data_IF_312321223939
#
_entry.id   IF_312321223939
#
_cell.length_a   1.000
_cell.length_b   1.000
_cell.length_c   1.000
_cell.angle_alpha   90.00
_cell.angle_beta   90.00
_cell.angle_gamma   90.00
#
_symmetry.space_group_name_H-M   'P 1'
#
loop_
_entity.id
_entity.type
_entity.pdbx_description
1 polymer ?
#
# COMPACT_ATOMS: atom_id res chain seq x y z
N UNK A 1 -47.33 -31.47 33.41
CA UNK A 1 -46.64 -30.52 33.60
C UNK A 1 -47.35 -29.07 33.40
N UNK A 2 -47.32 -28.31 34.70
CA UNK A 2 -47.60 -27.25 33.96
C UNK A 2 -47.22 -26.73 33.10
N UNK A 3 -48.01 -25.30 32.99
CA UNK A 3 -47.87 -24.68 31.58
C UNK A 3 -46.80 -23.48 31.75
N UNK A 4 -46.28 -23.19 33.06
CA UNK A 4 -45.41 -22.48 33.69
C UNK A 4 -44.00 -22.95 33.27
N UNK A 5 -44.28 -24.57 33.61
CA UNK A 5 -42.54 -24.92 33.41
C UNK A 5 -42.67 -25.42 31.76
N UNK A 6 -43.39 -26.02 31.26
CA UNK A 6 -43.06 -25.88 30.00
C UNK A 6 -42.18 -24.53 29.34
N UNK A 7 -42.80 -23.27 29.46
CA UNK A 7 -42.58 -21.99 29.78
C UNK A 7 -41.09 -22.03 29.88
N UNK A 8 -40.52 -22.10 31.13
CA UNK A 8 -39.62 -21.83 31.74
C UNK A 8 -38.50 -22.87 30.79
N UNK A 9 -38.65 -24.00 30.47
CA UNK A 9 -37.84 -25.07 29.63
C UNK A 9 -37.41 -24.35 28.27
N UNK A 10 -38.46 -23.71 28.08
CA UNK A 10 -38.41 -23.27 26.45
C UNK A 10 -37.47 -22.04 25.98
N UNK A 11 -37.98 -21.39 27.78
CA UNK A 11 -37.09 -19.95 27.43
C UNK A 11 -35.73 -19.97 27.99
N UNK A 12 -35.44 -21.56 28.45
CA UNK A 12 -33.77 -22.12 29.22
C UNK A 12 -33.68 -22.04 28.16
N UNK A 13 -33.94 -23.13 27.10
CA UNK A 13 -33.16 -23.66 25.72
C UNK A 13 -33.32 -22.44 24.62
N UNK A 14 -34.21 -21.91 24.50
CA UNK A 14 -33.56 -20.52 23.31
C UNK A 14 -32.68 -19.93 23.87
N UNK A 15 -31.92 -19.37 25.64
CA UNK A 15 -31.76 -18.67 26.14
C UNK A 15 -29.96 -19.61 25.52
N UNK A 16 -30.19 -21.00 25.96
CA UNK A 16 -28.73 -21.53 25.69
C UNK A 16 -28.47 -21.37 24.11
N UNK A 17 -29.63 -21.73 23.52
CA UNK A 17 -29.19 -20.77 21.47
C UNK A 17 -28.76 -20.14 21.37
N UNK A 18 -28.98 -18.99 22.13
CA UNK A 18 -28.71 -17.77 21.73
C UNK A 18 -27.11 -17.64 21.86
N UNK A 19 -27.09 -18.07 23.29
CA UNK A 19 -25.56 -18.16 23.51
C UNK A 19 -24.51 -18.54 23.46
N UNK A 20 -24.97 -20.22 22.90
CA UNK A 20 -24.24 -20.96 21.55
C UNK A 20 -23.92 -20.49 19.88
N UNK A 21 -25.38 -19.52 19.55
CA UNK A 21 -25.00 -18.87 18.60
C UNK A 21 -24.01 -17.79 18.28
N UNK A 22 -24.36 -17.03 19.54
CA UNK A 22 -23.47 -15.84 19.93
C UNK A 22 -22.15 -16.02 19.85
N UNK A 23 -21.53 -17.27 20.89
CA UNK A 23 -20.17 -17.78 20.85
C UNK A 23 -19.47 -18.18 19.79
N UNK A 24 -20.34 -19.19 18.43
CA UNK A 24 -19.88 -19.51 17.85
C UNK A 24 -19.69 -18.51 16.81
N UNK A 25 -20.25 -17.34 16.36
CA UNK A 25 -20.49 -15.83 15.65
C UNK A 25 -19.32 -15.26 15.84
N UNK A 26 -18.84 -15.02 17.14
CA UNK A 26 -17.67 -14.50 17.85
C UNK A 26 -16.33 -15.43 17.49
N UNK A 27 -16.35 -16.64 17.64
CA UNK A 27 -15.39 -17.38 17.91
C UNK A 27 -15.01 -17.82 16.09
N UNK A 28 -15.85 -17.69 15.33
CA UNK A 28 -15.92 -17.37 13.70
C UNK A 28 -15.04 -16.36 12.97
N UNK A 29 -15.51 -15.17 13.72
CA UNK A 29 -15.06 -14.44 13.36
C UNK A 29 -13.53 -13.82 13.56
N UNK A 30 -13.02 -14.33 15.02
CA UNK A 30 -11.64 -14.46 15.02
C UNK A 30 -10.49 -15.41 14.28
N UNK A 31 -11.58 -16.89 14.02
CA UNK A 31 -10.53 -17.39 13.20
C UNK A 31 -10.60 -17.46 11.78
N UNK A 32 -11.31 -15.92 11.14
CA UNK A 32 -11.64 -15.34 10.29
C UNK A 32 -10.69 -14.26 9.91
N UNK A 33 -9.71 -13.94 10.61
CA UNK A 33 -8.57 -12.71 10.52
C UNK A 33 -7.55 -13.37 10.71
N UNK A 34 -6.41 -12.70 9.72
CA UNK A 34 -5.18 -13.01 9.99
C UNK A 34 -4.29 -11.74 10.37
N UNK A 35 -3.44 -11.43 11.16
CA UNK A 35 -3.14 -10.38 11.25
C UNK A 35 -1.56 -10.60 11.03
N UNK A 36 -0.89 -9.17 10.55
CA UNK A 36 0.33 -9.17 9.96
C UNK A 36 1.57 -9.20 10.55
N UNK A 37 2.81 -9.94 10.38
CA UNK A 37 3.76 -9.97 11.03
C UNK A 37 4.64 -8.55 11.10
N UNK A 38 4.34 -8.18 10.12
CA UNK A 38 5.24 -6.42 9.99
C UNK A 38 4.36 -5.92 8.64
N UNK A 39 3.40 -4.55 9.22
CA UNK A 39 3.39 -3.53 8.30
C UNK A 39 3.54 -1.96 8.24
N UNK A 40 4.03 -1.19 7.35
CA UNK A 40 4.22 0.42 7.74
C UNK A 40 3.84 0.67 6.51
N UNK A 41 3.38 2.33 6.69
CA UNK A 41 3.05 3.18 6.04
C UNK A 41 4.17 3.14 4.91
N UNK A 42 3.79 3.34 3.47
CA UNK A 42 4.79 3.49 2.26
C UNK A 42 3.69 5.04 1.70
N UNK A 43 4.55 5.26 0.69
CA UNK A 43 4.25 6.16 0.06
C UNK A 43 4.44 5.76 -1.42
N UNK A 44 3.72 6.34 -2.35
CA UNK A 44 4.06 6.25 -3.97
C UNK A 44 5.46 6.98 -4.67
N UNK A 45 6.10 6.65 -5.08
CA UNK A 45 7.76 7.11 -6.02
C UNK A 45 7.40 6.70 -6.95
N UNK A 46 7.84 8.31 -7.90
CA UNK A 46 8.21 7.97 -9.22
C UNK A 46 9.74 8.11 -9.44
N UNK A 47 10.13 6.80 -9.86
CA UNK A 47 11.74 6.47 -9.82
C UNK A 47 12.49 7.87 -11.43
N UNK A 48 13.29 8.62 -10.84
CA UNK A 48 14.05 9.14 -12.17
C UNK A 48 15.57 8.94 -11.93
N UNK A 49 15.45 7.98 -13.60
CA UNK A 49 16.80 7.85 -13.77
C UNK A 49 17.27 8.21 -14.83
N UNK A 50 18.32 7.56 -15.53
CA UNK A 50 19.41 8.30 -16.66
C UNK A 50 19.01 7.00 -17.70
N UNK A 51 19.46 7.02 -18.89
CA UNK A 51 19.60 5.60 -19.97
C UNK A 51 20.96 5.82 -20.12
N UNK A 52 21.77 6.81 -20.18
CA UNK A 52 22.74 7.53 -20.55
C UNK A 52 23.64 7.91 -19.55
N UNK A 53 24.87 7.11 -19.79
CA UNK A 53 26.05 7.75 -18.75
C UNK A 53 26.20 9.15 -18.97
N UNK A 54 26.83 9.91 -18.17
CA UNK A 54 26.92 11.51 -18.20
C UNK A 54 27.52 11.72 -16.64
N UNK A 55 27.88 13.49 -17.07
CA UNK A 55 28.24 13.98 -15.57
C UNK A 55 27.19 15.15 -14.81
N UNK A 56 26.78 14.80 -14.07
CA UNK A 56 25.87 16.06 -13.44
C UNK A 56 26.16 17.61 -13.56
N UNK A 57 26.08 18.29 -14.23
CA UNK A 57 26.42 20.02 -14.53
C UNK A 57 25.62 20.77 -13.63
N UNK A 58 24.38 21.01 -13.11
CA UNK A 58 23.80 21.68 -12.29
C UNK A 58 22.62 20.93 -11.56
N UNK A 59 22.52 21.05 -10.52
CA UNK A 59 21.19 20.22 -9.61
C UNK A 59 20.20 21.72 -9.13
N UNK A 60 18.95 22.03 -9.40
CA UNK A 60 18.09 22.93 -9.06
C UNK A 60 17.45 22.53 -7.94
N UNK A 61 17.29 21.51 -7.18
CA UNK A 61 16.56 21.03 -6.27
C UNK A 61 17.58 20.37 -4.75
N UNK A 62 17.05 20.26 -4.02
CA UNK A 62 17.40 19.71 -3.09
C UNK A 62 16.31 17.93 -2.23
N UNK A 63 17.24 17.49 -1.77
CA UNK A 63 16.44 16.41 -0.73
C UNK A 63 15.02 16.70 -0.04
N UNK A 64 13.74 17.01 -0.03
CA UNK A 64 12.99 17.40 0.80
C UNK A 64 12.22 18.67 -0.01
N UNK A 65 13.10 18.70 -1.03
CA UNK A 65 12.33 20.07 -1.44
C UNK A 65 10.71 19.67 -2.33
N UNK A 66 9.90 20.42 -1.75
CA UNK A 66 8.69 20.25 -3.05
C UNK A 66 8.88 20.71 -4.36
N UNK A 67 8.43 20.02 -5.31
CA UNK A 67 8.20 20.33 -6.77
C UNK A 67 7.16 19.98 -7.20
N UNK A 68 6.72 20.66 -8.97
CA UNK A 68 5.67 21.06 -9.58
C UNK A 68 5.69 20.09 -10.95
N UNK A 69 4.91 19.68 -11.36
CA UNK A 69 5.48 18.65 -12.69
C UNK A 69 5.79 19.66 -13.37
N UNK A 70 6.72 19.53 -14.16
CA UNK A 70 7.43 19.93 -15.36
C UNK A 70 8.62 21.01 -14.79
N UNK A 71 9.02 20.71 -13.61
CA UNK A 71 9.84 21.31 -12.87
C UNK A 71 11.05 21.04 -13.20
N UNK A 72 12.01 21.63 -13.39
CA UNK A 72 13.68 21.58 -13.32
C UNK A 72 14.29 20.67 -12.07
N UNK A 73 15.22 19.45 -12.21
CA UNK A 73 15.33 19.03 -11.28
C UNK A 73 17.01 18.87 -11.17
N UNK A 74 17.84 18.89 -12.07
CA UNK A 74 18.88 18.59 -12.61
C UNK A 74 19.39 18.52 -14.37
N UNK A 75 20.84 18.83 -14.62
CA UNK A 75 21.10 18.81 -15.44
C UNK A 75 22.46 17.31 -15.66
N UNK A 76 22.40 16.63 -16.56
CA UNK A 76 23.27 15.62 -17.09
C UNK A 76 24.00 15.83 -18.37
N UNK A 77 25.01 16.37 -18.76
CA UNK A 77 25.96 16.34 -19.91
C UNK A 77 26.43 15.01 -20.12
N UNK A 78 25.77 14.49 -21.19
CA UNK A 78 26.42 12.80 -21.71
C UNK A 78 27.19 12.99 -23.13
N UNK A 79 28.71 12.73 -23.13
CA UNK A 79 29.46 12.35 -24.54
C UNK A 79 28.49 11.19 -25.37
N UNK A 80 27.43 9.84 -25.13
CA UNK A 80 27.21 9.09 -25.53
C UNK A 80 25.79 9.61 -26.44
N UNK A 81 25.63 10.16 -25.54
CA UNK A 81 24.08 11.10 -26.10
C UNK A 81 24.51 12.11 -27.22
N UNK A 82 25.50 12.82 -27.14
CA UNK A 82 25.77 13.74 -27.95
C UNK A 82 26.29 12.82 -29.52
N UNK A 83 26.57 11.99 -29.40
CA UNK A 83 27.30 11.32 -30.19
C UNK A 83 26.18 10.24 -31.27
N UNK A 84 24.81 9.99 -30.25
CA UNK A 84 24.21 9.40 -31.15
C UNK A 84 22.47 10.19 -31.58
N UNK A 85 22.81 11.69 -30.94
CA UNK A 85 22.04 12.45 -31.24
C UNK A 85 22.64 13.34 -33.11
N UNK A 86 24.13 13.52 -33.07
CA UNK A 86 24.99 13.42 -34.66
C UNK A 86 24.42 12.19 -35.30
N UNK A 87 24.04 11.44 -34.88
CA UNK A 87 24.04 10.05 -36.01
C UNK A 87 22.43 9.63 -36.22
N UNK A 88 21.61 10.51 -35.53
CA UNK A 88 20.06 10.74 -35.92
C UNK A 88 19.27 9.60 -35.48
N UNK A 89 19.61 8.91 -34.15
CA UNK A 89 19.40 7.91 -33.85
C UNK A 89 18.24 8.10 -32.88
N UNK A 90 18.29 9.04 -32.26
CA UNK A 90 17.54 9.30 -30.78
C UNK A 90 16.75 10.64 -30.70
N UNK A 91 15.31 10.11 -30.49
CA UNK A 91 14.49 11.66 -30.36
C UNK A 91 14.73 12.27 -29.26
N UNK A 92 14.53 13.57 -29.35
CA UNK A 92 15.17 14.83 -28.55
C UNK A 92 14.28 15.20 -27.55
N UNK A 93 13.02 14.02 -27.12
CA UNK A 93 12.22 14.23 -26.17
C UNK A 93 11.57 13.01 -25.58
N UNK A 94 11.42 12.72 -24.95
CA UNK A 94 11.29 11.32 -23.81
C UNK A 94 10.54 11.80 -22.94
N UNK A 95 9.79 12.86 -22.77
CA UNK A 95 8.53 12.86 -21.66
C UNK A 95 9.55 12.77 -20.03
N UNK A 96 10.26 12.65 -19.61
CA UNK A 96 10.98 12.10 -18.60
C UNK A 96 12.43 13.07 -18.22
N UNK A 97 12.65 13.98 -19.60
CA UNK A 97 13.95 15.04 -19.65
C UNK A 97 13.70 15.12 -21.18
N UNK A 98 14.32 16.93 -21.31
CA UNK A 98 14.92 17.30 -22.71
C UNK A 98 16.48 17.32 -22.52
N UNK A 99 16.47 17.02 -24.01
CA UNK A 99 17.67 17.24 -24.58
C UNK A 99 17.91 18.09 -25.44
N UNK A 100 19.37 18.75 -25.08
CA UNK A 100 19.88 20.17 -26.18
C UNK A 100 20.60 19.31 -27.35
N UNK A 101 21.09 20.37 -28.25
CA UNK A 101 22.07 19.94 -29.16
C UNK A 101 23.64 19.63 -28.59
N UNK A 102 23.47 19.97 -27.38
CA UNK A 102 25.19 19.37 -26.85
C UNK A 102 25.26 18.12 -26.31
N UNK A 103 24.20 17.55 -26.00
CA UNK A 103 23.66 16.26 -25.14
C UNK A 103 23.77 16.76 -23.90
N UNK A 104 23.36 17.46 -23.25
CA UNK A 104 22.95 17.59 -22.12
C UNK A 104 21.58 17.53 -22.11
N UNK A 105 21.25 16.56 -20.63
CA UNK A 105 19.77 16.30 -20.58
C UNK A 105 19.27 17.23 -19.27
N UNK A 106 17.94 17.78 -19.64
CA UNK A 106 17.48 17.84 -18.23
C UNK A 106 16.65 17.77 -17.88
N UNK A 107 16.25 17.31 -16.41
CA UNK A 107 15.34 16.30 -16.07
C UNK A 107 14.48 17.04 -15.60
N UNK A 108 13.46 16.59 -15.68
CA UNK A 108 11.85 17.71 -14.87
C UNK A 108 10.85 16.57 -14.28
N UNK A 109 10.59 16.83 -13.21
CA UNK A 109 9.61 16.49 -12.23
C UNK A 109 8.40 15.74 -13.22
N UNK A 110 8.18 14.35 -13.08
CA UNK A 110 6.80 13.64 -13.37
C UNK A 110 5.72 14.53 -13.09
N UNK A 111 5.41 14.83 -12.00
CA UNK A 111 4.40 14.98 -11.19
C UNK A 111 4.59 15.86 -9.88
N UNK A 112 3.84 16.69 -9.41
CA UNK A 112 3.59 17.39 -8.36
C UNK A 112 4.24 16.42 -7.15
N UNK A 113 4.89 16.72 -6.59
CA UNK A 113 5.77 15.68 -5.00
C UNK A 113 6.87 16.46 -4.83
N UNK A 114 7.41 15.42 -3.85
CA UNK A 114 8.57 15.80 -2.79
C UNK A 114 9.89 15.28 -2.92
N UNK A 115 10.89 15.86 -3.58
CA UNK A 115 11.99 15.39 -4.07
C UNK A 115 12.77 14.38 -3.17
N UNK A 116 13.17 13.15 -2.70
CA UNK A 116 13.87 11.77 -1.92
C UNK A 116 14.81 11.27 -2.26
N UNK A 117 15.87 10.73 -2.02
CA UNK A 117 16.95 10.35 -2.31
C UNK A 117 18.10 10.84 -3.49
N UNK A 118 17.78 12.29 -3.28
CA UNK A 118 18.64 12.75 -4.63
C UNK A 118 20.43 12.60 -4.48
N UNK A 119 20.54 11.36 -5.23
CA UNK A 119 21.99 11.38 -5.73
C UNK A 119 22.64 12.09 -7.07
N UNK A 120 21.69 12.73 -7.29
CA UNK A 120 22.27 13.97 -8.51
C UNK A 120 23.05 14.75 -8.14
N UNK A 121 24.41 14.66 -7.76
CA UNK A 121 25.42 16.25 -7.13
C UNK A 121 26.38 16.87 -8.27
N UNK A 122 26.15 17.99 -8.41
CA UNK A 122 27.16 18.61 -9.20
C UNK A 122 28.69 18.05 -9.22
N UNK A 123 28.79 17.86 -10.08
CA UNK A 123 30.65 17.49 -10.81
C UNK A 123 30.65 15.82 -10.46
N UNK A 124 29.18 14.98 -9.97
CA UNK A 124 29.23 13.60 -10.14
C UNK A 124 28.96 12.93 -11.63
N UNK A 125 29.88 11.47 -11.57
CA UNK A 125 29.29 11.21 -12.51
C UNK A 125 28.36 9.78 -12.45
N UNK A 126 27.27 9.79 -13.15
CA UNK A 126 26.14 8.91 -13.12
C UNK A 126 26.00 7.96 -14.45
N UNK A 127 26.26 6.43 -13.97
CA UNK A 127 26.19 5.43 -15.23
C UNK A 127 24.62 5.21 -15.91
N UNK A 128 24.56 4.95 -16.75
CA UNK A 128 23.32 4.39 -17.81
C UNK A 128 22.10 3.20 -16.66
N UNK A 129 21.20 3.45 -16.54
CA UNK A 129 20.26 2.85 -15.55
C UNK A 129 20.66 2.90 -14.29
N UNK A 130 21.07 4.32 -14.03
CA UNK A 130 20.88 4.63 -12.52
C UNK A 130 20.03 5.35 -12.38
N UNK A 131 18.95 5.10 -11.07
CA UNK A 131 17.93 5.75 -10.20
C UNK A 131 18.75 7.22 -9.58
N UNK A 132 18.43 8.59 -10.12
CA UNK A 132 19.21 9.76 -9.16
C UNK A 132 18.00 10.61 -8.06
N UNK A 133 17.03 9.82 -8.37
CA UNK A 133 16.57 10.86 -7.45
C UNK A 133 14.61 10.25 -7.68
N UNK A 134 14.01 10.05 -6.59
CA UNK A 134 12.65 10.19 -6.83
C UNK A 134 11.26 11.03 -6.19
N UNK A 135 10.65 11.20 -6.68
CA UNK A 135 9.13 12.08 -6.49
C UNK A 135 8.65 11.30 -5.68
N UNK A 136 8.60 11.39 -4.11
CA UNK A 136 7.07 11.23 -3.32
C UNK A 136 5.93 11.82 -3.28
N UNK A 137 4.90 10.82 -3.47
CA UNK A 137 3.51 11.78 -3.95
C UNK A 137 2.73 11.31 -2.55
N UNK A 138 2.69 12.58 -1.74
CA UNK A 138 2.05 12.24 -0.09
C UNK A 138 0.90 12.34 -0.41
N UNK A 139 0.48 12.30 -1.35
CA UNK A 139 -1.24 12.07 -2.22
C UNK A 139 -1.64 10.61 -1.90
N UNK A 140 -0.39 9.67 -1.96
CA UNK A 140 -0.41 8.32 -2.20
C UNK A 140 -0.02 7.13 -1.63
N UNK A 141 -0.27 7.31 0.06
CA UNK A 141 -0.17 6.73 1.26
C UNK A 141 -0.86 5.34 1.06
N UNK A 142 -0.02 4.34 1.20
CA UNK A 142 -0.71 2.93 1.49
C UNK A 142 -0.03 2.15 2.46
N UNK A 143 -0.35 1.40 2.92
CA UNK A 143 0.00 0.08 4.00
C UNK A 143 0.59 -0.77 2.98
N UNK A 144 1.93 -1.38 3.27
CA UNK A 144 2.58 -2.58 2.87
C UNK A 144 2.58 -3.60 4.36
N UNK A 145 1.77 -4.54 4.25
CA UNK A 145 1.67 -5.62 5.41
C UNK A 145 2.15 -6.90 4.57
N UNK A 146 3.08 -7.30 5.63
CA UNK A 146 3.45 -8.81 5.16
C UNK A 146 2.42 -10.19 6.50
N UNK A 147 1.77 -10.67 6.08
CA UNK A 147 1.50 -11.89 6.31
C UNK A 147 2.22 -13.58 6.26
N UNK A 148 2.50 -14.03 6.88
CA UNK A 148 2.84 -15.40 7.18
C UNK A 148 1.61 -16.37 6.91
N UNK A 149 0.98 -16.83 6.08
CA UNK A 149 -0.06 -17.33 5.32
C UNK A 149 0.18 -19.05 5.40
N UNK A 150 -1.03 -20.04 5.84
CA UNK A 150 -0.69 -21.12 5.20
C UNK A 150 -1.55 -21.32 3.91
N UNK A 151 -1.41 -22.35 3.30
CA UNK A 151 -2.01 -22.47 1.92
C UNK A 151 -3.16 -22.83 2.22
N UNK A 152 -4.02 -22.59 3.33
CA UNK A 152 -5.66 -22.63 3.61
C UNK A 152 -5.80 -21.45 3.88
N UNK A 153 -4.91 -20.55 4.47
CA UNK A 153 -5.27 -19.46 5.00
C UNK A 153 -5.58 -18.39 3.62
N UNK A 154 -3.58 -18.93 2.70
CA UNK A 154 -3.79 -18.02 1.08
C UNK A 154 -5.09 -17.65 0.57
N UNK A 155 -5.79 -19.27 0.44
CA UNK A 155 -6.81 -19.49 -0.98
C UNK A 155 -7.79 -18.20 -0.45
N UNK A 156 -7.93 -18.07 0.94
CA UNK A 156 -9.32 -17.23 1.24
C UNK A 156 -8.68 -15.44 1.55
N UNK A 157 -7.83 -15.41 0.46
CA UNK A 157 -7.46 -13.99 0.66
C UNK A 157 -8.67 -13.34 -1.02
N UNK A 158 -9.36 -12.64 -0.12
CA UNK A 158 -9.86 -11.81 -1.76
C UNK A 158 -9.40 -10.22 -1.82
N UNK A 159 -9.55 -10.05 -2.77
CA UNK A 159 -9.12 -8.85 -3.20
C UNK A 159 -10.21 -7.56 -2.86
N UNK A 160 -9.87 -6.62 -2.04
CA UNK A 160 -10.57 -5.74 -1.61
C UNK A 160 -11.62 -6.25 -0.53
N UNK A 161 -10.62 -7.58 0.03
CA UNK A 161 -11.20 -7.59 1.41
C UNK A 161 -10.71 -6.52 2.25
N UNK A 162 -11.97 -6.00 3.71
CA UNK A 162 -11.09 -4.92 4.46
C UNK A 162 -10.27 -5.71 5.52
N UNK A 163 -9.47 -4.85 6.05
CA UNK A 163 -8.34 -4.66 6.67
C UNK A 163 -8.33 -3.49 7.46
N UNK A 164 -8.33 -4.19 9.04
CA UNK A 164 -8.52 -2.67 9.95
C UNK A 164 -6.57 -2.51 10.32
N UNK A 165 -6.61 -1.62 10.04
CA UNK A 165 -4.91 -0.64 10.46
C UNK A 165 -5.33 -0.64 11.77
N UNK A 166 -4.01 -0.79 12.87
CA UNK A 166 -4.15 0.05 14.00
C UNK A 166 -2.81 0.65 13.91
N UNK A 167 -2.80 2.48 14.29
CA UNK A 167 -1.63 3.23 14.66
C UNK A 167 -0.89 2.94 15.90
N UNK A 168 0.10 3.52 16.16
CA UNK A 168 0.47 3.25 17.59
C UNK A 168 -0.05 4.26 17.99
N UNK A 169 -0.97 4.87 17.76
CA UNK A 169 -1.59 5.76 19.02
C UNK A 169 -2.89 5.24 19.70
N UNK A 170 -3.16 4.12 19.28
CA UNK A 170 -4.31 3.34 19.45
C UNK A 170 -5.08 3.56 18.25
N UNK A 171 -5.52 4.77 17.38
CA UNK A 171 -6.54 5.17 16.40
C UNK A 171 -6.70 3.69 15.52
N UNK A 172 -7.65 3.24 14.74
CA UNK A 172 -8.03 1.95 13.89
C UNK A 172 -8.44 3.01 12.79
N UNK A 173 -7.97 2.80 11.54
CA UNK A 173 -8.82 2.61 10.09
C UNK A 173 -8.71 1.61 9.49
N UNK A 174 -9.70 1.67 8.40
CA UNK A 174 -9.86 0.67 8.05
C UNK A 174 -9.58 1.21 6.10
N UNK A 175 -8.95 -0.08 5.63
CA UNK A 175 -8.85 -0.15 4.67
C UNK A 175 -9.50 -1.60 3.79
N UNK A 176 -8.77 -1.47 2.36
CA UNK A 176 -9.30 -2.52 1.93
C UNK A 176 -7.78 -3.19 1.03
N UNK A 177 -7.78 -4.63 0.64
CA UNK A 177 -6.38 -5.22 -0.04
C UNK A 177 -6.65 -4.46 -1.67
N UNK A 178 -5.84 -3.96 -1.76
CA UNK A 178 -5.61 -3.29 -3.45
C UNK A 178 -4.60 -4.70 -4.31
N UNK A 179 -3.45 -5.45 -3.58
CA UNK A 179 -3.00 -5.98 -4.74
C UNK A 179 -2.49 -7.10 -3.44
N UNK A 180 -1.76 -8.38 -3.42
CA UNK A 180 -1.53 -9.82 -2.84
C UNK A 180 -0.22 -10.10 -3.95
N UNK A 181 0.74 -10.16 -3.45
CA UNK A 181 2.48 -10.57 -3.97
C UNK A 181 2.64 -11.69 -3.07
N UNK A 182 2.89 -12.82 -3.29
CA UNK A 182 3.15 -13.95 -2.79
C UNK A 182 4.37 -14.79 -3.39
N UNK A 183 4.99 -15.04 -2.44
CA UNK A 183 6.53 -15.36 -2.61
C UNK A 183 6.43 -17.24 -1.17
N UNK A 184 6.49 -18.41 -1.95
CA UNK A 184 6.62 -19.65 -0.62
C UNK A 184 7.78 -19.86 -0.56
N UNK A 185 8.01 -19.97 1.13
CA UNK A 185 9.17 -20.06 1.68
C UNK A 185 8.66 -21.29 2.81
N UNK A 186 9.55 -22.36 2.77
CA UNK A 186 9.70 -23.61 3.99
C UNK A 186 8.07 -23.59 3.78
N UNK A 187 7.26 -23.89 2.85
CA UNK A 187 5.58 -24.63 2.45
C UNK A 187 4.63 -23.70 3.19
N UNK A 188 5.06 -22.50 4.11
CA UNK A 188 4.31 -21.31 3.88
C UNK A 188 4.24 -20.26 2.95
N UNK A 189 3.26 -19.27 2.95
CA UNK A 189 2.84 -18.49 1.81
C UNK A 189 3.08 -17.97 2.64
N UNK A 190 4.37 -16.74 1.96
CA UNK A 190 4.48 -15.11 2.36
C UNK A 190 4.12 -14.28 1.83
N UNK A 191 2.96 -13.80 1.98
CA UNK A 191 2.28 -12.72 1.14
C UNK A 191 2.46 -11.41 1.38
N UNK A 192 2.89 -10.57 0.77
CA UNK A 192 2.97 -9.04 0.74
C UNK A 192 1.39 -8.36 -0.04
N UNK A 193 0.99 -7.43 1.45
CA UNK A 193 -0.64 -7.34 0.83
C UNK A 193 -0.20 -5.86 0.80
N UNK A 194 -0.77 -4.94 -0.21
CA UNK A 194 -0.74 -3.48 -0.37
C UNK A 194 -2.23 -3.35 -0.09
N UNK A 195 -2.61 -2.50 1.27
CA UNK A 195 -3.72 -1.81 1.68
C UNK A 195 -3.67 -0.54 1.29
N UNK A 196 -4.94 -0.31 0.49
CA UNK A 196 -5.29 1.21 0.37
C UNK A 196 -5.79 1.58 1.45
N UNK A 197 -6.33 2.56 2.32
CA UNK A 197 -6.97 3.51 2.88
C UNK A 197 -7.06 4.83 2.96
N UNK A 198 -8.75 5.45 2.22
CA UNK A 198 -9.21 6.37 2.17
C UNK A 198 -8.72 7.64 3.50
N UNK A 199 -8.63 7.00 4.70
CA UNK A 199 -8.54 7.98 5.74
C UNK A 199 -6.91 8.15 6.24
N UNK A 200 -6.01 7.57 5.13
CA UNK A 200 -3.96 7.86 4.70
C UNK A 200 -4.28 9.14 4.03
N UNK A 201 -5.75 9.10 2.92
CA UNK A 201 -5.05 10.01 1.85
C UNK A 201 -5.59 11.90 2.62
N UNK A 202 -6.23 11.18 3.52
CA UNK A 202 -6.66 12.72 3.88
C UNK A 202 -5.39 13.41 4.88
N UNK A 203 -6.24 14.46 5.99
CA UNK A 203 -5.27 15.42 6.70
C UNK A 203 -4.67 14.36 7.66
N UNK A 204 -3.43 14.90 7.78
CA UNK A 204 -2.43 14.15 8.67
C UNK A 204 -2.63 15.20 9.77
N UNK A 205 -3.47 14.94 11.01
CA UNK A 205 -3.36 15.82 12.06
C UNK A 205 -2.29 15.86 12.95
N UNK A 206 -1.52 14.89 13.07
CA UNK A 206 -0.67 14.59 14.30
C UNK A 206 0.87 13.83 13.66
N UNK A 207 1.02 14.26 12.13
CA UNK A 207 2.28 13.89 11.68
C UNK A 207 2.16 12.40 11.73
N UNK A 208 1.52 11.61 11.85
CA UNK A 208 1.47 10.22 12.31
C UNK A 208 1.35 8.99 10.66
N UNK A 209 0.87 9.76 10.16
CA UNK A 209 0.88 9.02 8.91
C UNK A 209 2.15 9.25 7.98
N UNK A 210 3.30 9.14 8.48
CA UNK A 210 4.48 9.46 7.78
C UNK A 210 5.04 7.57 7.21
N UNK A 211 5.77 8.17 6.10
CA UNK A 211 6.24 6.64 5.29
C UNK A 211 7.18 6.17 6.68
N UNK A 212 7.29 4.70 6.57
CA UNK A 212 7.88 4.35 7.73
C UNK A 212 7.49 3.96 9.02
N UNK A 213 6.22 4.92 9.38
CA UNK A 213 5.48 4.09 10.38
C UNK A 213 5.38 2.96 10.52
N UNK A 214 5.38 2.15 11.70
CA UNK A 214 4.88 0.74 11.87
C UNK A 214 3.37 1.07 12.11
N UNK A 215 2.46 -0.37 11.67
CA UNK A 215 1.37 -0.50 11.88
C UNK A 215 1.27 -2.11 12.11
N UNK A 216 0.16 -2.21 12.96
CA UNK A 216 -0.54 -4.01 12.80
C UNK A 216 -1.67 -3.77 11.32
N UNK A 217 -1.91 -4.34 10.54
CA UNK A 217 -3.33 -4.55 9.75
C UNK A 217 -3.61 -6.19 10.21
N UNK A 218 -4.93 -6.30 10.35
CA UNK A 218 -5.75 -7.19 10.63
C UNK A 218 -6.71 -7.92 9.47
N UNK A 219 -6.44 -8.60 8.56
CA UNK A 219 -7.32 -8.49 7.25
C UNK A 219 -8.08 -9.88 7.61
N UNK A 220 -9.46 -9.64 7.11
CA UNK A 220 -10.23 -10.62 6.99
C UNK A 220 -10.18 -11.54 5.94
N UNK A 221 -10.41 -12.53 6.27
CA UNK A 221 -10.39 -14.34 5.53
C UNK A 221 -11.66 -14.29 5.15
N UNK A 222 -12.56 -14.73 3.84
CA UNK A 222 -12.91 -15.28 3.38
C UNK A 222 -13.42 -16.34 4.28
N UNK A 223 -15.11 -16.37 5.08
CA UNK A 223 -15.51 -17.34 5.87
C UNK A 223 -15.32 -18.72 4.89
N UNK A 224 -15.20 -20.05 5.47
CA UNK A 224 -15.43 -21.41 4.73
C UNK A 224 -16.10 -21.88 5.67
N UNK A 225 -17.11 -22.64 5.00
CA UNK A 225 -17.94 -23.93 5.68
C UNK A 225 -19.58 -23.24 5.98
N UNK A 226 -20.52 -24.46 6.31
CA UNK A 226 -21.91 -24.36 6.60
C UNK A 226 -22.24 -23.27 7.39
N UNK A 227 -21.85 -22.47 8.01
CA UNK A 227 -22.13 -21.16 8.91
C UNK A 227 -21.60 -19.84 8.44
N UNK A 228 -21.13 -20.19 6.86
CA UNK A 228 -20.84 -18.87 6.25
C UNK A 228 -21.88 -18.28 5.70
N UNK A 229 -22.90 -18.92 5.26
CA UNK A 229 -24.04 -18.58 5.19
C UNK A 229 -24.98 -17.95 5.77
N UNK A 230 -25.13 -18.64 7.17
CA UNK A 230 -26.02 -18.11 8.41
C UNK A 230 -25.24 -16.33 8.60
N UNK A 231 -23.83 -16.49 8.98
CA UNK A 231 -23.10 -15.26 9.61
C UNK A 231 -23.06 -14.10 8.25
N UNK A 232 -23.55 -14.12 7.15
CA UNK A 232 -23.89 -13.18 6.13
C UNK A 232 -25.28 -13.24 6.21
N UNK A 233 -26.16 -13.90 6.18
CA UNK A 233 -27.78 -13.85 6.26
C UNK A 233 -28.01 -12.80 8.15
N UNK A 234 -27.02 -12.90 9.35
CA UNK A 234 -27.55 -12.25 9.81
C UNK A 234 -26.86 -10.91 10.02
N UNK A 235 -25.90 -10.86 9.99
CA UNK A 235 -24.86 -9.76 9.41
C UNK A 235 -25.60 -8.62 8.55
N UNK A 236 -26.51 -8.95 7.60
CA UNK A 236 -27.15 -8.84 6.40
C UNK A 236 -28.89 -7.62 7.16
N UNK A 237 -29.24 -8.48 8.18
CA UNK A 237 -30.24 -8.57 9.24
C UNK A 237 -29.32 -7.51 9.71
N UNK A 238 -28.81 -7.12 10.70
CA UNK A 238 -28.10 -6.12 11.27
C UNK A 238 -28.07 -4.88 10.75
N UNK A 239 -27.54 -4.65 9.85
CA UNK A 239 -27.60 -3.39 9.13
C UNK A 239 -29.23 -3.25 8.61
N UNK A 240 -29.44 -4.13 8.38
CA UNK A 240 -31.39 -3.51 7.73
C UNK A 240 -31.99 -3.18 9.07
N UNK A 241 -31.26 -3.45 10.24
CA UNK A 241 -32.24 -3.03 11.52
C UNK A 241 -31.89 -1.61 12.37
N UNK A 242 -30.61 -0.99 12.02
CA UNK A 242 -29.80 0.30 11.92
C UNK A 242 -29.04 -0.22 13.02
N UNK A 243 -28.49 -1.37 13.57
CA UNK A 243 -27.08 -1.64 14.96
C UNK A 243 -26.15 -1.73 13.97
#
# INVERSE_FOLDING_TARGET
MSLRTVLKLVTGVLAVLVVTAGSTVLLGNRLSQSTSDTASIQIGSLEIGTDYPGTVEETFVADGDTVTAGQELFTVASLALQRDLREGTVATDSGAYTVDESGTMTFLAPADGVVTGLDARAGSFVPAGSVLTAIAQPETLYVQAQFDLTPREYARVEIGAPVELSLPNAAHLEGTVRSVSVTTDEGRARAVVVVASDALAGSNPDGLYQPGTPVEASMALRAEGPLAEVSRSIGDFGRKIGL
#
